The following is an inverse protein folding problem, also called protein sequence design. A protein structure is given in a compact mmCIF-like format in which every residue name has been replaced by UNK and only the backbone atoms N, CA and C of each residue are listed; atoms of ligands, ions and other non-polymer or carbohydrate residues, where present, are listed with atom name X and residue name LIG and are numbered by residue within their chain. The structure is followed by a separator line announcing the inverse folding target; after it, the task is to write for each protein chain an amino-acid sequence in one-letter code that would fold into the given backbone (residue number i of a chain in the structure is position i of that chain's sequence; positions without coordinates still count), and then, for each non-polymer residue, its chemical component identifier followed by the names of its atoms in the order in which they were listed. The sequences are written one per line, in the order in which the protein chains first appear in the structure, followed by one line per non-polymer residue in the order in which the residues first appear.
data_IF_021556572798
#
_entry.id   IF_021556572798
#
_cell.length_a   1.000
_cell.length_b   1.000
_cell.length_c   1.000
_cell.angle_alpha   90.00
_cell.angle_beta   90.00
_cell.angle_gamma   90.00
#
_symmetry.space_group_name_H-M   'P 1'
#
loop_
_entity.id
_entity.type
_entity.pdbx_description
1 polymer ?
#
# COMPACT_ATOMS: atom_id res chain seq x y z
N UNK A 1 -22.61 -10.07 12.44
CA UNK A 1 -21.61 -8.95 11.87
C UNK A 1 -20.80 -8.35 11.95
N UNK A 2 -19.60 -9.10 11.59
CA UNK A 2 -18.66 -8.36 11.72
C UNK A 2 -18.21 -7.23 11.13
N UNK A 3 -17.52 -5.89 12.24
CA UNK A 3 -16.90 -5.29 11.65
C UNK A 3 -15.76 -5.03 11.30
N UNK A 4 -15.65 -5.05 9.68
CA UNK A 4 -14.05 -5.03 9.39
C UNK A 4 -13.56 -3.72 9.95
N UNK A 5 -12.65 -4.29 11.02
CA UNK A 5 -11.90 -2.72 11.65
C UNK A 5 -11.33 -2.17 10.45
N UNK A 6 -11.31 -0.79 10.05
CA UNK A 6 -10.97 -0.11 9.13
C UNK A 6 -9.49 0.18 9.28
N UNK A 7 -8.61 -1.30 8.74
CA UNK A 7 -7.21 -0.86 8.65
C UNK A 7 -7.05 0.56 8.35
N UNK A 8 -6.34 1.66 9.33
CA UNK A 8 -5.85 2.51 9.08
C UNK A 8 -4.85 2.83 8.66
N UNK A 9 -4.71 3.18 7.43
CA UNK A 9 -3.37 3.22 6.07
C UNK A 9 -2.23 4.17 6.99
N UNK A 10 -2.51 5.13 7.48
CA UNK A 10 -1.61 5.56 8.17
C UNK A 10 -0.56 5.18 9.46
N UNK A 11 -1.45 4.60 10.02
CA UNK A 11 -1.14 3.62 11.23
C UNK A 11 -0.29 2.36 10.66
N UNK A 12 -0.91 1.80 9.67
CA UNK A 12 -0.06 0.91 9.16
C UNK A 12 1.66 1.02 8.42
N UNK A 13 1.58 2.27 7.95
CA UNK A 13 2.23 3.01 7.16
C UNK A 13 3.20 3.54 8.33
N UNK A 14 3.15 4.21 9.58
CA UNK A 14 4.20 4.29 10.54
C UNK A 14 4.36 3.50 11.44
N UNK A 15 3.29 2.37 11.45
CA UNK A 15 4.17 0.53 11.85
C UNK A 15 5.51 0.24 11.08
N UNK A 16 5.13 0.38 10.03
CA UNK A 16 6.57 -0.35 8.71
C UNK A 16 7.44 0.64 9.00
N UNK A 17 7.18 1.88 9.28
CA UNK A 17 8.54 2.51 9.40
C UNK A 17 9.12 2.52 10.84
N UNK A 18 8.22 2.38 12.25
CA UNK A 18 9.42 1.48 13.52
C UNK A 18 9.59 0.21 13.23
N UNK A 19 9.28 -0.40 12.03
CA UNK A 19 9.90 -1.81 11.95
C UNK A 19 11.16 -1.63 11.10
N UNK A 20 11.16 -0.86 10.29
CA UNK A 20 12.12 -0.58 9.31
C UNK A 20 14.10 0.47 9.86
N UNK A 21 13.56 1.22 11.26
CA UNK A 21 14.37 1.89 11.95
C UNK A 21 14.99 0.52 13.22
N UNK A 22 13.95 -0.38 13.59
CA UNK A 22 14.44 -1.17 14.78
C UNK A 22 15.33 -2.33 13.50
N UNK A 23 15.16 -2.65 12.53
CA UNK A 23 16.02 -3.40 11.63
C UNK A 23 17.62 -3.08 11.10
N UNK A 24 17.50 -1.77 10.93
CA UNK A 24 18.66 -0.90 10.99
C UNK A 24 19.31 -0.69 12.27
N UNK A 25 18.96 -0.71 13.93
CA UNK A 25 19.39 -0.57 15.04
C UNK A 25 20.18 -2.20 14.91
N UNK A 26 19.39 -2.88 14.99
CA UNK A 26 19.52 -4.84 14.88
C UNK A 26 20.80 -4.76 14.10
N UNK A 27 20.85 -4.50 12.61
CA UNK A 27 21.94 -4.54 11.89
C UNK A 27 23.58 -3.79 12.36
N UNK A 28 23.29 -2.67 12.67
CA UNK A 28 23.95 -1.90 13.70
C UNK A 28 25.02 -2.41 14.55
N UNK A 29 23.82 -3.65 15.59
CA UNK A 29 24.46 -4.13 16.52
C UNK A 29 25.02 -5.40 16.34
N UNK A 30 24.48 -6.08 15.13
CA UNK A 30 25.11 -7.01 14.61
C UNK A 30 27.44 -7.09 14.19
N UNK A 31 26.92 -5.84 13.41
CA UNK A 31 28.00 -5.18 13.04
C UNK A 31 29.11 -4.86 13.80
N UNK A 32 28.66 -4.17 15.09
CA UNK A 32 29.48 -4.31 16.54
C UNK A 32 29.31 -5.11 17.39
N UNK A 33 28.92 -6.71 17.11
CA UNK A 33 29.05 -7.71 18.15
C UNK A 33 30.32 -8.25 18.44
N UNK A 34 30.71 -8.95 19.59
CA UNK A 34 31.67 -8.82 19.54
C UNK A 34 31.18 -10.69 19.73
N UNK A 35 32.29 -11.34 19.34
CA UNK A 35 32.24 -12.85 18.98
C UNK A 35 31.55 -13.92 19.26
N UNK A 36 30.14 -13.37 20.03
CA UNK A 36 29.02 -14.35 20.12
C UNK A 36 28.22 -14.80 19.01
N UNK A 37 28.12 -15.80 18.91
CA UNK A 37 27.20 -16.75 18.06
C UNK A 37 25.54 -16.30 18.47
N UNK A 38 25.55 -16.63 20.03
CA UNK A 38 23.92 -16.29 20.39
C UNK A 38 23.73 -15.52 20.16
N UNK A 39 24.23 -14.34 20.54
CA UNK A 39 23.37 -13.14 20.42
C UNK A 39 23.58 -12.50 18.81
N UNK A 40 24.16 -13.29 17.87
CA UNK A 40 24.30 -13.00 16.23
C UNK A 40 22.64 -13.77 15.79
N UNK A 41 22.50 -15.20 16.73
CA UNK A 41 20.99 -15.92 16.11
C UNK A 41 20.22 -15.39 16.87
N UNK A 42 19.88 -14.57 17.80
CA UNK A 42 18.66 -14.30 18.25
C UNK A 42 18.36 -12.81 17.16
N UNK A 43 19.59 -12.01 17.16
CA UNK A 43 19.79 -11.00 16.22
C UNK A 43 19.17 -11.13 14.78
N UNK A 44 19.36 -12.28 14.11
CA UNK A 44 18.93 -13.07 12.87
C UNK A 44 17.17 -13.29 13.02
N UNK A 45 17.24 -14.18 14.37
CA UNK A 45 15.84 -14.33 14.30
C UNK A 45 14.60 -13.05 14.07
N UNK A 46 15.18 -12.01 14.99
CA UNK A 46 14.38 -10.72 14.92
C UNK A 46 13.87 -9.86 13.97
N UNK A 47 15.27 -10.10 12.93
CA UNK A 47 15.48 -9.48 11.87
C UNK A 47 14.54 -10.52 10.64
N UNK A 48 14.68 -11.75 10.79
CA UNK A 48 13.73 -12.30 9.68
C UNK A 48 11.85 -12.56 9.94
N UNK A 49 11.42 -12.01 11.34
CA UNK A 49 10.60 -11.71 11.89
C UNK A 49 10.44 -10.36 10.90
N UNK A 50 10.78 -9.42 11.59
CA UNK A 50 10.69 -7.97 10.67
C UNK A 50 10.62 -8.23 9.33
N UNK A 51 10.87 -8.82 8.76
CA UNK A 51 11.28 -8.90 6.93
C UNK A 51 9.25 -9.72 6.80
N UNK A 52 9.36 -10.94 7.90
CA UNK A 52 7.61 -11.33 7.74
C UNK A 52 6.86 -9.91 7.81
N UNK A 53 6.76 -9.83 8.99
CA UNK A 53 5.95 -8.53 9.17
C UNK A 53 5.96 -7.63 8.09
N UNK A 54 6.82 -7.33 7.66
CA UNK A 54 7.27 -5.97 6.12
C UNK A 54 6.84 -6.72 5.13
N UNK A 55 6.59 -8.02 4.81
CA UNK A 55 6.40 -8.14 3.59
C UNK A 55 4.84 -8.44 3.68
N UNK A 56 4.21 -9.03 5.10
CA UNK A 56 2.45 -8.90 5.58
C UNK A 56 1.66 -7.39 5.28
N UNK A 57 2.49 -6.45 5.22
CA UNK A 57 2.33 -4.93 5.39
C UNK A 57 2.33 -4.44 3.63
N UNK A 58 3.33 -5.09 3.16
CA UNK A 58 3.11 -4.78 1.62
C UNK A 58 2.17 -5.42 1.37
N UNK A 59 1.64 -6.96 1.68
CA UNK A 59 0.37 -7.70 1.18
C UNK A 59 -1.19 -6.57 1.16
N UNK A 60 -0.89 -6.29 2.32
CA UNK A 60 -1.86 -5.51 2.40
C UNK A 60 -1.80 -4.42 1.72
N UNK A 61 -0.87 -3.64 1.04
CA UNK A 61 -0.61 -2.71 0.14
C UNK A 61 -0.48 -3.07 -0.78
N UNK A 62 -0.79 -4.22 -1.04
CA UNK A 62 -0.55 -4.78 -2.85
C UNK A 62 -2.13 -4.36 -3.44
N UNK A 63 -2.17 -3.22 -3.98
CA UNK A 63 -1.96 -2.51 -5.22
C UNK A 63 -2.91 -3.14 -5.88
N UNK A 64 -3.85 -3.99 -6.15
CA UNK A 64 -5.34 -4.28 -6.86
C UNK A 64 -6.44 -3.72 -6.12
N UNK A 65 -6.47 -3.81 -5.26
CA UNK A 65 -7.90 -3.59 -4.21
C UNK A 65 -7.88 -2.27 -3.93
N UNK A 66 -6.73 -0.96 -4.09
CA UNK A 66 -6.85 0.27 -4.00
C UNK A 66 -7.10 0.59 -5.75
N UNK A 67 -7.08 -0.22 -6.45
CA UNK A 67 -7.56 0.56 -8.09
C UNK A 67 -8.40 -0.35 -8.62
N UNK A 68 -8.94 0.69 -9.76
CA UNK A 68 -10.00 -0.29 -10.20
C UNK A 68 -9.97 0.14 -11.32
N UNK A 69 -10.60 -0.70 -12.61
CA UNK A 69 -10.84 -0.94 -14.38
C UNK A 69 -11.64 0.28 -14.29
N UNK A 70 -11.83 0.08 -15.72
CA UNK A 70 -12.95 1.81 -15.96
C UNK A 70 -14.08 0.95 -16.02
N UNK A 71 -14.62 -0.21 -16.37
CA UNK A 71 -15.97 -0.79 -15.85
C UNK A 71 -16.52 -0.62 -14.80
N UNK A 72 -15.49 -1.28 -13.81
CA UNK A 72 -15.56 -1.05 -12.44
C UNK A 72 -15.85 0.24 -12.07
N UNK A 73 -14.89 1.75 -12.38
CA UNK A 73 -15.71 2.66 -11.75
C UNK A 73 -16.66 3.32 -12.86
N UNK A 74 -16.95 2.38 -14.11
CA UNK A 74 -18.67 2.93 -14.74
C UNK A 74 -19.19 2.70 -14.14
N UNK A 75 -19.50 1.39 -13.08
CA UNK A 75 -20.52 0.92 -12.32
C UNK A 75 -20.88 1.55 -10.88
N UNK A 76 -19.57 2.00 -10.35
CA UNK A 76 -19.03 2.47 -9.19
C UNK A 76 -19.86 3.87 -9.43
N UNK A 77 -19.04 5.09 -10.57
CA UNK A 77 -19.76 6.33 -10.22
C UNK A 77 -20.77 6.55 -11.54
N UNK A 78 -21.15 5.73 -11.65
CA UNK A 78 -22.79 5.36 -12.90
C UNK A 78 -22.30 6.23 -13.96
N UNK A 79 -20.97 6.63 -14.61
CA UNK A 79 -20.85 7.24 -15.23
C UNK A 79 -20.06 5.98 -16.81
N UNK A 80 -20.62 6.43 -18.29
CA UNK A 80 -20.61 5.88 -19.38
C UNK A 80 -18.84 5.08 -19.09
N UNK A 81 -18.28 4.05 -19.36
CA UNK A 81 -16.91 3.73 -19.50
C UNK A 81 -15.72 4.66 -20.44
N UNK A 82 -16.69 5.06 -21.55
CA UNK A 82 -15.90 6.25 -22.33
C UNK A 82 -15.91 7.38 -21.88
N UNK A 83 -16.85 7.98 -21.09
CA UNK A 83 -16.85 9.59 -20.26
C UNK A 83 -15.36 9.14 -19.38
N UNK A 84 -15.88 8.28 -18.91
CA UNK A 84 -14.49 8.05 -17.59
C UNK A 84 -13.20 7.24 -18.58
N UNK A 85 -12.92 7.52 -19.12
CA UNK A 85 -11.59 7.30 -20.21
C UNK A 85 -11.78 8.70 -20.43
N UNK A 86 -12.41 9.73 -21.08
CA UNK A 86 -11.99 11.47 -21.54
C UNK A 86 -11.19 11.51 -20.03
N UNK A 87 -12.45 11.72 -19.14
CA UNK A 87 -11.56 11.96 -17.83
C UNK A 87 -9.84 11.44 -17.46
N UNK A 88 -9.53 10.78 -17.62
CA UNK A 88 -8.31 10.08 -17.80
C UNK A 88 -7.45 10.41 -18.57
N UNK A 89 -8.06 10.83 -19.84
CA UNK A 89 -7.17 11.59 -20.95
C UNK A 89 -6.89 13.50 -20.59
N UNK A 90 -8.04 13.80 -20.13
CA UNK A 90 -8.20 15.33 -19.48
C UNK A 90 -7.24 15.19 -17.54
N UNK A 91 -7.07 14.44 -17.50
CA UNK A 91 -5.72 14.75 -16.03
C UNK A 91 -6.78 14.91 -14.97
N UNK A 92 -8.60 14.73 -15.29
CA UNK A 92 -9.03 14.96 -14.30
C UNK A 92 -9.77 14.11 -12.94
N UNK A 93 -9.00 12.75 -13.28
CA UNK A 93 -8.86 11.81 -12.12
C UNK A 93 -7.76 10.98 -12.15
N UNK A 94 -7.08 10.44 -10.97
CA UNK A 94 -6.26 10.24 -10.94
C UNK A 94 -6.54 8.91 -11.17
N UNK A 95 -5.66 8.51 -12.81
CA UNK A 95 -5.63 7.07 -13.29
C UNK A 95 -4.04 7.18 -13.90
N UNK A 96 -3.46 5.93 -14.30
CA UNK A 96 -2.70 5.51 -15.20
C UNK A 96 -2.87 4.74 -16.13
N UNK A 97 -2.38 4.57 -17.71
CA UNK A 97 -2.52 3.75 -18.30
C UNK A 97 -1.21 3.30 -18.44
N UNK A 98 -1.65 1.38 -18.43
CA UNK A 98 -0.82 0.64 -18.50
C UNK A 98 -1.12 -0.40 -19.47
N UNK A 99 -0.39 -0.69 -20.91
CA UNK A 99 -0.69 -1.01 -22.07
C UNK A 99 -2.02 -0.54 -22.45
N UNK A 100 -2.98 -1.39 -23.14
CA UNK A 100 -4.24 -0.50 -23.23
C UNK A 100 -5.23 -0.71 -21.94
N UNK A 101 -4.82 -0.67 -20.87
CA UNK A 101 -5.89 -0.54 -19.83
C UNK A 101 -5.86 0.37 -18.76
N UNK A 102 -6.53 1.34 -18.57
CA UNK A 102 -6.55 2.37 -17.35
C UNK A 102 -6.71 1.75 -16.09
N UNK A 103 -5.80 2.19 -15.04
CA UNK A 103 -6.03 1.39 -13.98
C UNK A 103 -6.10 3.24 -13.03
N UNK A 104 -7.30 3.10 -12.27
CA UNK A 104 -7.96 4.37 -11.65
C UNK A 104 -7.59 3.87 -10.30
N UNK A 105 -7.60 4.99 -9.68
CA UNK A 105 -7.24 5.19 -7.85
C UNK A 105 -8.94 4.86 -7.77
N UNK A 106 -9.08 3.89 -6.31
CA UNK A 106 -10.21 3.81 -6.09
C UNK A 106 -10.73 4.74 -4.89
N UNK A 107 -9.70 5.25 -3.83
CA UNK A 107 -10.29 6.56 -2.75
C UNK A 107 -10.33 7.63 -3.41
N UNK A 108 -10.03 7.93 -4.71
CA UNK A 108 -10.49 9.44 -4.64
C UNK A 108 -11.85 9.72 -5.10
N UNK A 109 -12.20 10.86 -5.22
CA UNK A 109 -13.56 11.37 -5.10
C UNK A 109 -13.72 11.45 -5.94
N UNK A 110 -15.61 11.33 -6.54
CA UNK A 110 -16.34 11.00 -7.80
C UNK A 110 -15.75 12.38 -8.55
N UNK A 111 -15.35 11.81 -9.75
CA UNK A 111 -15.50 13.08 -10.80
C UNK A 111 -16.77 13.85 -11.37
N UNK A 112 -16.25 15.40 -10.76
CA UNK A 112 -17.76 16.61 -10.66
C UNK A 112 -18.65 16.53 -9.60
N UNK A 113 -18.22 15.58 -8.51
CA UNK A 113 -18.86 16.23 -7.61
C UNK A 113 -18.25 17.83 -7.07
N UNK A 114 -19.58 18.76 -7.19
CA UNK A 114 -19.04 19.92 -6.05
C UNK A 114 -19.26 20.19 -4.85
N UNK A 115 -17.70 20.37 -4.42
CA UNK A 115 -17.77 20.49 -2.73
C UNK A 115 -18.80 21.73 -2.62
N UNK A 116 -19.77 20.94 -2.26
CA UNK A 116 -20.84 22.02 -1.09
C UNK A 116 -20.46 22.49 -0.22
#
# INVERSE_FOLDING_TARGET
MKTKDSIDPEKLLIHKQKLLAESRKLLNEFKNLPFDFSKATEIKTRIDEINTEIQTHNEVFNSLDMVMGVEEASERWRLSPEYIKNLCVEDKVLCKKIGKTWIIDKNQPLPNQKVN
#
